data_IF_213032824349
#
_entry.id   IF_213032824349
#
_cell.length_a   1.000
_cell.length_b   1.000
_cell.length_c   1.000
_cell.angle_alpha   90.00
_cell.angle_beta   90.00
_cell.angle_gamma   90.00
#
_symmetry.space_group_name_H-M   'P 1'
#
loop_
_entity.id
_entity.type
_entity.pdbx_description
1 polymer ?
#
# COMPACT_ATOMS: atom_id res chain seq x y z
N UNK A 1 16.44 -10.91 7.48
CA UNK A 1 14.89 -12.33 6.50
C UNK A 1 14.03 -10.70 6.32
N UNK A 2 13.92 -11.01 4.86
CA UNK A 2 12.68 -10.11 4.87
C UNK A 2 11.25 -10.62 4.54
N UNK A 3 10.51 -10.18 5.94
CA UNK A 3 9.06 -10.58 5.56
C UNK A 3 8.12 -9.67 4.92
N UNK A 4 7.90 -10.33 3.90
CA UNK A 4 6.93 -9.17 3.47
C UNK A 4 5.51 -10.14 3.19
N UNK A 5 4.40 -9.66 4.26
CA UNK A 5 3.54 -10.45 4.19
C UNK A 5 2.40 -8.90 3.85
N UNK A 6 2.03 -9.30 1.97
CA UNK A 6 1.00 -8.30 1.95
C UNK A 6 -0.73 -8.20 2.15
N UNK A 7 -1.51 -7.89 2.55
CA UNK A 7 -3.02 -7.99 2.65
C UNK A 7 -2.90 -6.82 1.69
N UNK A 8 -3.94 -7.34 0.80
CA UNK A 8 -4.73 -6.54 -0.46
C UNK A 8 -6.02 -6.41 -0.23
N UNK A 9 -6.64 -5.52 -0.17
CA UNK A 9 -7.24 -4.81 0.46
C UNK A 9 -7.81 -4.57 -0.54
N UNK A 10 -9.15 -5.16 -1.40
CA UNK A 10 -9.32 -5.06 -3.09
C UNK A 10 -10.76 -4.39 -3.10
N UNK A 11 -10.84 -3.28 -3.77
CA UNK A 11 -12.39 -2.19 -3.52
C UNK A 11 -12.85 -2.58 -5.13
N UNK A 12 -14.21 -3.29 -5.00
CA UNK A 12 -14.97 -3.37 -6.19
C UNK A 12 -14.63 -1.73 -7.22
N UNK A 13 -14.78 -1.90 -8.01
CA UNK A 13 -14.85 -0.82 -9.25
C UNK A 13 -16.50 -0.62 -9.07
N UNK A 14 -17.11 0.32 -8.37
CA UNK A 14 -18.58 0.85 -8.00
C UNK A 14 -18.54 1.65 -9.64
N UNK A 15 -19.73 0.65 -10.45
CA UNK A 15 -20.48 1.42 -11.50
C UNK A 15 -22.04 1.99 -11.40
N UNK A 16 -21.97 2.24 -10.27
CA UNK A 16 -23.50 2.73 -9.90
C UNK A 16 -23.02 4.46 -9.78
N UNK A 17 -23.60 4.83 -10.60
CA UNK A 17 -24.07 6.45 -10.78
C UNK A 17 -25.33 6.41 -10.10
N UNK A 18 -24.87 7.71 -8.94
CA UNK A 18 -25.90 8.38 -8.46
C UNK A 18 -26.76 9.18 -9.15
N UNK A 19 -28.13 8.37 -9.02
CA UNK A 19 -29.43 9.26 -9.68
C UNK A 19 -28.89 10.33 -8.93
N UNK A 20 -28.74 11.36 -9.09
CA UNK A 20 -29.40 12.69 -8.42
C UNK A 20 -30.78 13.02 -8.35
N UNK A 21 -31.20 12.50 -7.78
CA UNK A 21 -32.95 12.97 -7.22
C UNK A 21 -33.15 14.15 -6.75
N UNK A 22 -33.30 15.24 -7.49
CA UNK A 22 -34.12 16.13 -7.42
C UNK A 22 -33.65 16.99 -6.04
N UNK A 23 -33.24 17.81 -5.42
CA UNK A 23 -32.87 18.97 -4.30
C UNK A 23 -32.07 20.15 -4.90
N UNK A 24 -33.71 20.89 -4.95
CA UNK A 24 -33.43 22.53 -5.42
C UNK A 24 -33.05 22.89 -3.81
N UNK A 25 -32.05 23.23 -3.75
CA UNK A 25 -31.43 24.62 -3.21
C UNK A 25 -30.91 25.67 -3.44
N UNK A 26 -31.41 26.88 -3.32
CA UNK A 26 -30.80 28.24 -3.53
C UNK A 26 -29.33 28.84 -3.10
N UNK A 27 -28.75 28.58 -3.26
CA UNK A 27 -27.40 28.76 -2.39
C UNK A 27 -26.32 29.23 -3.83
N UNK A 28 -25.10 30.51 -3.37
CA UNK A 28 -24.39 30.84 -4.62
C UNK A 28 -23.34 30.17 -4.26
N UNK A 29 -23.35 28.98 -4.86
CA UNK A 29 -21.94 27.96 -4.67
C UNK A 29 -20.51 29.03 -5.38
N UNK A 30 -19.62 28.79 -4.52
CA UNK A 30 -18.19 28.83 -4.56
C UNK A 30 -17.47 29.24 -6.21
N UNK A 31 -16.69 29.98 -6.59
CA UNK A 31 -16.46 30.23 -8.05
C UNK A 31 -15.56 28.84 -8.58
N UNK A 32 -15.28 28.01 -7.28
CA UNK A 32 -14.10 27.28 -8.00
C UNK A 32 -14.67 26.22 -8.48
N UNK A 33 -15.94 25.55 -8.10
CA UNK A 33 -16.69 24.66 -8.55
C UNK A 33 -17.27 24.85 -10.47
N UNK A 34 -17.44 25.63 -10.79
CA UNK A 34 -17.61 26.05 -12.09
C UNK A 34 -16.54 25.83 -13.06
N UNK A 35 -15.12 25.82 -12.64
CA UNK A 35 -14.15 25.63 -13.54
C UNK A 35 -13.93 23.78 -13.86
N UNK A 36 -14.93 23.13 -13.04
CA UNK A 36 -14.40 21.79 -13.67
C UNK A 36 -15.56 21.32 -14.21
N UNK A 37 -16.78 22.08 -14.29
CA UNK A 37 -18.31 21.31 -15.21
C UNK A 37 -18.40 21.65 -16.27
N UNK A 38 -17.42 22.89 -17.03
CA UNK A 38 -17.71 22.59 -18.10
C UNK A 38 -16.55 22.91 -18.91
N UNK A 39 -15.85 21.24 -19.60
CA UNK A 39 -15.41 21.41 -20.99
C UNK A 39 -15.31 19.64 -20.81
N UNK A 40 -16.03 19.19 -22.02
CA UNK A 40 -15.33 18.06 -22.89
C UNK A 40 -15.81 16.72 -21.75
N UNK A 41 -16.87 16.55 -21.77
CA UNK A 41 -16.99 15.49 -21.21
C UNK A 41 -17.46 14.22 -22.63
N UNK A 42 -16.78 15.00 -23.86
CA UNK A 42 -17.36 13.75 -25.34
C UNK A 42 -16.13 13.43 -25.66
N UNK A 43 -14.92 14.03 -25.58
CA UNK A 43 -13.63 13.76 -26.28
C UNK A 43 -12.82 12.67 -25.43
N UNK A 44 -13.00 12.47 -24.13
CA UNK A 44 -12.48 11.57 -23.32
C UNK A 44 -12.57 10.27 -23.73
N UNK A 45 -13.88 10.05 -24.08
CA UNK A 45 -13.67 8.02 -24.18
C UNK A 45 -13.47 7.96 -25.71
N UNK A 46 -13.02 8.53 -26.69
CA UNK A 46 -12.80 8.22 -27.90
C UNK A 46 -11.18 7.92 -28.38
N UNK A 47 -10.28 7.99 -27.58
CA UNK A 47 -8.59 7.91 -28.15
C UNK A 47 -8.13 6.72 -27.09
N UNK A 48 -8.38 5.92 -26.62
CA UNK A 48 -7.60 4.59 -26.07
C UNK A 48 -8.48 3.73 -26.09
N UNK A 49 -8.45 2.96 -27.33
CA UNK A 49 -8.75 1.35 -27.18
C UNK A 49 -7.37 0.62 -26.54
N UNK A 50 -7.79 1.34 -25.40
CA UNK A 50 -6.57 -0.01 -24.72
C UNK A 50 -7.19 -1.05 -23.80
N UNK A 51 -7.04 -2.13 -24.44
CA UNK A 51 -7.56 -3.06 -24.34
C UNK A 51 -6.61 -3.62 -22.60
N UNK A 52 -6.99 -3.27 -22.04
CA UNK A 52 -6.98 -3.69 -20.48
C UNK A 52 -8.11 -4.19 -20.32
N UNK A 53 -7.92 -5.82 -20.72
CA UNK A 53 -9.05 -6.38 -20.03
C UNK A 53 -8.47 -6.88 -18.44
N UNK A 54 -9.04 -5.49 -17.89
CA UNK A 54 -8.57 -6.17 -16.14
C UNK A 54 -9.19 -7.75 -15.94
N UNK A 55 -8.10 -8.27 -15.17
CA UNK A 55 -8.48 -9.63 -14.88
C UNK A 55 -9.01 -9.86 -13.62
N UNK A 56 -10.14 -8.78 -13.44
CA UNK A 56 -10.95 -9.42 -11.91
C UNK A 56 -12.00 -10.11 -12.32
N UNK A 57 -12.22 -11.76 -11.87
CA UNK A 57 -12.39 -12.49 -11.80
C UNK A 57 -13.77 -12.33 -10.39
N UNK A 58 -15.56 -11.86 -10.78
CA UNK A 58 -15.72 -11.59 -9.76
C UNK A 58 -17.28 -12.92 -10.24
N UNK A 59 -17.24 -13.72 -9.09
CA UNK A 59 -18.39 -14.44 -9.34
C UNK A 59 -19.93 -14.16 -9.32
N UNK A 60 -20.46 -14.93 -10.22
CA UNK A 60 -21.70 -14.50 -10.61
C UNK A 60 -23.00 -14.69 -9.55
N UNK A 61 -23.39 -13.62 -9.21
CA UNK A 61 -24.21 -13.32 -7.96
C UNK A 61 -23.37 -13.14 -7.02
N UNK A 62 -21.97 -12.87 -6.48
CA UNK A 62 -21.46 -12.07 -5.74
C UNK A 62 -22.05 -11.17 -5.19
N UNK A 63 -22.29 -10.67 -3.83
CA UNK A 63 -22.62 -9.63 -2.61
C UNK A 63 -21.41 -9.47 -1.71
N UNK A 64 -21.28 -8.72 -0.89
CA UNK A 64 -20.31 -8.45 -0.39
C UNK A 64 -21.68 -8.48 1.26
N UNK A 65 -21.25 -9.35 1.92
CA UNK A 65 -21.37 -9.62 3.40
C UNK A 65 -22.07 -8.48 4.32
N UNK A 66 -21.17 -7.40 3.73
CA UNK A 66 -21.23 -6.09 5.06
C UNK A 66 -21.05 -4.47 3.77
N UNK A 67 -21.49 -3.79 4.18
CA UNK A 67 -21.40 -2.81 3.57
C UNK A 67 -20.44 -1.78 3.44
N UNK A 68 -20.31 -0.65 2.56
CA UNK A 68 -19.17 0.07 2.17
C UNK A 68 -18.02 0.71 3.80
N UNK A 69 -18.86 1.18 4.46
CA UNK A 69 -18.70 1.51 6.00
C UNK A 69 -18.43 0.86 6.80
N UNK A 70 -18.72 -0.53 7.19
CA UNK A 70 -18.73 -1.87 7.79
C UNK A 70 -17.41 -2.30 7.22
N UNK A 71 -17.09 -2.03 5.79
CA UNK A 71 -15.79 -2.36 5.60
C UNK A 71 -14.63 -1.85 6.24
N UNK A 72 -14.91 -0.52 5.97
CA UNK A 72 -14.02 0.37 6.74
C UNK A 72 -13.55 0.11 8.04
N UNK A 73 -14.56 -0.12 8.55
CA UNK A 73 -14.11 -0.05 9.97
C UNK A 73 -13.68 -1.54 10.23
N UNK A 74 -13.97 -2.46 9.57
CA UNK A 74 -13.22 -3.48 9.94
C UNK A 74 -12.24 -3.97 9.49
N UNK A 75 -11.56 -3.19 8.37
CA UNK A 75 -10.20 -3.17 7.70
C UNK A 75 -9.74 -2.54 9.26
N UNK A 76 -9.87 -1.28 9.82
CA UNK A 76 -9.34 -0.68 10.77
C UNK A 76 -9.09 -1.54 11.86
N UNK A 77 -10.22 -2.38 12.53
CA UNK A 77 -10.15 -3.17 13.54
C UNK A 77 -8.97 -4.49 13.12
N UNK A 78 -9.10 -4.99 12.25
CA UNK A 78 -8.33 -6.02 12.09
C UNK A 78 -6.97 -5.66 11.52
N UNK A 79 -6.42 -4.17 10.98
CA UNK A 79 -5.42 -4.10 10.92
C UNK A 79 -4.03 -3.49 12.34
N UNK A 80 -5.27 -2.74 13.17
CA UNK A 80 -5.05 -2.72 14.66
C UNK A 80 -4.47 -3.61 15.58
N UNK A 81 -5.23 -5.00 15.39
CA UNK A 81 -5.38 -6.42 16.16
C UNK A 81 -4.23 -6.91 15.57
N UNK A 82 -3.91 -7.42 14.14
CA UNK A 82 -2.66 -7.42 13.88
C UNK A 82 -1.52 -7.02 14.09
N UNK A 83 -1.46 -5.60 13.74
CA UNK A 83 -0.01 -5.31 14.11
C UNK A 83 0.09 -5.37 15.35
N UNK A 84 -0.76 -5.32 16.42
CA UNK A 84 -0.35 -5.44 17.80
C UNK A 84 0.38 -6.96 18.45
N UNK A 85 -0.95 -7.94 18.02
CA UNK A 85 -0.01 -9.13 17.39
C UNK A 85 1.68 -9.53 17.43
N UNK A 86 1.53 -8.80 16.24
CA UNK A 86 2.54 -9.29 14.96
C UNK A 86 3.74 -8.69 15.84
N UNK A 87 3.70 -7.43 16.47
CA UNK A 87 4.70 -6.93 17.12
C UNK A 87 5.23 -7.48 18.34
N UNK A 88 4.27 -8.27 19.13
CA UNK A 88 4.49 -8.93 20.15
C UNK A 88 5.17 -9.99 20.21
N UNK A 89 4.83 -10.70 18.78
CA UNK A 89 5.51 -12.12 18.54
C UNK A 89 7.30 -11.89 18.02
N UNK A 90 7.12 -10.99 16.97
CA UNK A 90 8.38 -10.69 16.10
C UNK A 90 8.73 -10.05 17.56
N UNK A 91 8.94 -8.81 18.17
CA UNK A 91 9.71 -8.09 18.83
C UNK A 91 9.75 -6.37 18.21
N UNK A 92 9.08 -5.81 17.27
CA UNK A 92 8.96 -5.15 16.44
C UNK A 92 8.80 -3.85 17.10
N UNK A 93 9.43 -2.73 16.86
CA UNK A 93 9.03 -1.20 17.12
C UNK A 93 8.27 -0.94 15.82
N UNK A 94 6.95 0.21 16.03
CA UNK A 94 6.43 0.70 15.17
C UNK A 94 7.74 1.69 14.52
N UNK A 95 7.87 2.13 13.30
CA UNK A 95 8.62 3.48 12.56
C UNK A 95 8.03 4.31 11.53
N UNK A 96 8.06 5.14 11.40
CA UNK A 96 7.88 6.13 10.54
C UNK A 96 8.67 6.18 9.16
N UNK A 97 7.72 5.61 8.04
CA UNK A 97 8.70 5.54 7.06
C UNK A 97 8.47 6.83 6.00
N UNK A 98 9.35 6.58 4.99
CA UNK A 98 8.99 7.65 3.77
C UNK A 98 8.49 6.98 2.67
N UNK A 99 7.71 8.18 2.04
CA UNK A 99 6.48 7.80 0.88
C UNK A 99 7.48 8.39 -0.31
N UNK A 100 8.69 8.68 -0.06
CA UNK A 100 9.68 9.06 -1.16
C UNK A 100 10.42 8.93 -0.92
N UNK A 101 11.60 8.95 -1.47
CA UNK A 101 13.55 9.25 -1.60
C UNK A 101 13.75 9.76 -2.76
N UNK A 102 14.92 10.40 -2.50
CA UNK A 102 15.55 10.62 -3.76
C UNK A 102 16.56 9.68 -4.61
N UNK A 103 16.91 9.85 -5.82
CA UNK A 103 16.89 8.68 -6.32
C UNK A 103 18.52 8.25 -5.78
N UNK A 104 19.30 9.38 -5.92
CA UNK A 104 20.77 9.83 -5.07
C UNK A 104 20.91 8.84 -3.83
N UNK A 105 19.89 8.74 -3.00
CA UNK A 105 19.88 8.38 -2.23
C UNK A 105 20.28 6.25 -1.77
N UNK A 106 19.70 6.01 -3.21
CA UNK A 106 19.75 4.37 -3.27
C UNK A 106 18.87 3.66 -2.77
N UNK A 107 18.27 4.21 -1.84
CA UNK A 107 16.81 3.60 -0.92
C UNK A 107 15.79 3.06 -1.47
N UNK A 108 15.44 3.24 -2.89
CA UNK A 108 14.30 2.89 -3.58
C UNK A 108 14.81 1.43 -3.92
N UNK A 109 13.88 0.44 -3.92
CA UNK A 109 13.92 -0.71 -4.50
C UNK A 109 13.45 -1.35 -5.30
N UNK A 110 14.14 -0.96 -6.28
CA UNK A 110 13.80 -1.48 -8.28
C UNK A 110 13.05 -2.62 -8.29
N UNK A 111 12.68 -3.08 -7.65
CA UNK A 111 11.94 -4.94 -7.44
C UNK A 111 12.54 -5.88 -8.66
N UNK A 112 12.45 -6.01 -9.21
CA UNK A 112 12.59 -6.42 -10.27
C UNK A 112 13.70 -5.87 -11.38
N UNK A 113 14.03 -4.44 -10.91
CA UNK A 113 15.26 -3.78 -11.52
C UNK A 113 14.21 -2.86 -13.45
N UNK A 114 12.70 -3.37 -13.57
CA UNK A 114 12.51 -3.13 -14.98
C UNK A 114 11.46 -1.98 -14.79
N UNK A 115 10.59 -1.94 -13.42
CA UNK A 115 9.64 -1.02 -13.06
C UNK A 115 10.15 0.38 -12.39
N UNK A 116 9.19 0.78 -13.35
CA UNK A 116 9.66 2.50 -13.35
C UNK A 116 9.12 2.99 -12.08
N UNK A 117 10.10 4.21 -11.33
CA UNK A 117 9.31 4.78 -10.40
C UNK A 117 8.60 5.86 -10.60
N UNK A 118 7.44 6.22 -9.93
CA UNK A 118 6.63 7.29 -9.81
C UNK A 118 7.78 8.27 -9.41
N UNK A 119 8.08 9.33 -10.35
CA UNK A 119 8.97 10.63 -10.15
C UNK A 119 8.33 12.19 -9.94
N UNK A 120 8.79 12.84 -9.10
CA UNK A 120 8.51 14.01 -9.23
C UNK A 120 9.37 15.31 -8.97
N UNK A 121 9.25 16.56 -9.61
CA UNK A 121 10.16 17.44 -8.61
C UNK A 121 9.98 18.14 -7.48
N UNK A 122 10.73 18.32 -6.96
CA UNK A 122 10.57 19.22 -5.60
C UNK A 122 10.88 20.41 -5.47
N UNK A 123 10.21 21.46 -5.45
CA UNK A 123 10.16 22.97 -5.87
C UNK A 123 11.46 23.51 -5.04
N UNK A 124 12.09 23.11 -4.20
CA UNK A 124 12.77 23.90 -3.29
C UNK A 124 14.30 22.89 -3.35
N UNK A 125 14.79 23.89 -4.05
CA UNK A 125 15.95 22.92 -4.43
C UNK A 125 16.38 22.19 -5.55
N UNK A 126 15.30 22.18 -6.43
CA UNK A 126 15.01 21.43 -7.88
C UNK A 126 15.68 19.91 -8.04
N UNK A 127 15.50 19.54 -6.19
CA UNK A 127 15.63 17.74 -6.49
C UNK A 127 14.80 17.26 -7.03
N UNK A 128 15.14 15.91 -8.28
CA UNK A 128 14.48 14.89 -7.92
C UNK A 128 13.76 13.84 -6.83
N UNK A 129 12.44 13.41 -6.39
CA UNK A 129 12.00 12.47 -5.93
C UNK A 129 11.34 11.23 -6.23
N UNK A 130 11.55 10.35 -5.72
CA UNK A 130 10.69 8.89 -6.45
C UNK A 130 9.76 8.33 -5.37
N UNK A 131 8.27 7.67 -5.39
CA UNK A 131 7.62 7.33 -4.71
C UNK A 131 8.24 5.93 -4.46
N UNK A 132 8.21 5.35 -2.71
CA UNK A 132 8.65 3.65 -2.96
C UNK A 132 8.22 2.93 -3.63
N UNK A 133 8.98 1.92 -4.16
CA UNK A 133 8.12 0.49 -4.93
C UNK A 133 8.08 -0.57 -3.38
N UNK A 134 9.42 -0.39 -2.86
CA UNK A 134 9.56 -1.35 -1.69
C UNK A 134 10.08 -0.58 -0.59
N UNK A 135 10.14 -0.40 0.36
CA UNK A 135 11.07 0.13 1.58
C UNK A 135 12.11 -1.29 1.83
N UNK A 136 12.39 -2.39 1.52
CA UNK A 136 13.42 -2.89 1.55
C UNK A 136 14.99 -2.57 2.00
N UNK A 137 14.98 -2.26 1.97
CA UNK A 137 16.71 -0.97 1.59
C UNK A 137 16.91 -0.23 2.51
N UNK A 138 15.57 0.72 2.77
CA UNK A 138 15.25 1.67 3.89
C UNK A 138 15.40 1.44 5.29
N UNK A 139 14.34 -0.28 5.28
CA UNK A 139 14.55 -0.77 6.63
C UNK A 139 15.99 -1.17 7.33
N UNK A 140 16.44 -1.82 6.40
CA UNK A 140 17.57 -2.01 7.07
C UNK A 140 18.51 -1.26 7.01
N UNK A 141 18.74 -0.03 6.26
CA UNK A 141 19.33 1.40 6.85
C UNK A 141 18.72 1.88 8.46
N UNK A 142 17.64 1.64 8.34
CA UNK A 142 16.82 2.62 9.51
C UNK A 142 17.26 1.66 11.07
N UNK A 143 16.95 0.13 10.81
CA UNK A 143 17.93 -0.80 11.73
C UNK A 143 19.29 -0.32 12.38
N UNK A 144 19.82 0.13 11.52
CA UNK A 144 21.04 0.70 11.94
C UNK A 144 21.39 1.95 12.56
N UNK A 145 20.43 2.69 11.49
CA UNK A 145 20.05 4.42 12.17
C UNK A 145 19.35 4.44 13.66
N UNK A 146 18.79 3.73 13.87
CA UNK A 146 17.99 3.30 15.48
C UNK A 146 18.49 2.93 16.24
N UNK A 147 19.76 2.30 16.10
CA UNK A 147 20.68 1.29 16.85
C UNK A 147 19.77 -0.16 17.53
N UNK A 148 18.87 -0.90 16.51
CA UNK A 148 18.45 -2.02 16.97
C UNK A 148 19.33 -2.80 16.62
N UNK A 149 19.08 -3.94 18.01
CA UNK A 149 20.04 -4.99 18.11
C UNK A 149 19.25 -6.39 18.02
N UNK A 150 20.78 -7.45 17.70
CA UNK A 150 19.63 -8.80 17.10
C UNK A 150 18.84 -9.13 17.82
N UNK A 151 17.68 -10.08 17.53
CA UNK A 151 16.69 -10.05 18.56
C UNK A 151 15.56 -9.18 18.20
N UNK A 152 15.49 -8.06 17.76
CA UNK A 152 14.68 -6.45 17.94
C UNK A 152 14.29 -6.01 16.35
N UNK A 153 13.58 -5.70 15.78
CA UNK A 153 13.12 -5.10 14.80
C UNK A 153 11.83 -4.26 14.67
N UNK A 154 11.94 -3.73 13.25
CA UNK A 154 11.09 -2.74 12.99
C UNK A 154 9.70 -3.05 12.22
N UNK A 155 8.54 -2.27 12.28
CA UNK A 155 7.76 -2.14 11.31
C UNK A 155 7.25 -1.27 10.75
N UNK A 156 6.62 -0.92 9.58
CA UNK A 156 5.90 0.46 9.52
C UNK A 156 4.86 0.21 8.51
N UNK A 157 4.05 0.84 8.37
CA UNK A 157 2.87 1.12 7.45
C UNK A 157 3.18 1.76 6.26
N UNK A 158 3.65 0.48 4.64
CA UNK A 158 4.05 1.21 3.93
C UNK A 158 2.70 1.40 2.65
N UNK A 159 3.08 2.86 2.18
CA UNK A 159 2.64 2.99 1.32
C UNK A 159 3.68 3.55 0.04
N UNK A 160 3.18 2.55 -0.94
CA UNK A 160 3.81 2.63 -2.27
C UNK A 160 2.68 2.85 -3.66
N UNK A 161 3.59 2.74 -4.38
CA UNK A 161 3.01 3.00 -5.88
C UNK A 161 3.66 2.31 -6.96
N UNK A 162 3.35 1.15 -7.76
CA UNK A 162 3.80 0.42 -8.66
C UNK A 162 3.15 0.61 -9.42
N UNK A 163 3.38 1.55 -10.54
CA UNK A 163 2.80 1.91 -11.67
C UNK A 163 3.36 0.95 -12.53
N UNK A 164 3.95 0.52 -12.99
CA UNK A 164 4.14 -0.83 -14.42
C UNK A 164 3.46 -2.05 -13.68
N UNK A 165 2.33 -2.24 -12.66
CA UNK A 165 2.11 -3.23 -12.24
C UNK A 165 0.85 -3.98 -12.66
N UNK A 166 0.60 -5.40 -13.17
CA UNK A 166 -0.85 -5.76 -14.01
C UNK A 166 -1.26 -6.27 -13.17
N UNK A 167 -2.59 -5.24 -12.89
CA UNK A 167 -3.85 -5.68 -11.79
C UNK A 167 -4.70 -6.83 -12.15
N UNK A 168 -4.93 -7.46 -11.03
CA UNK A 168 -6.18 -8.47 -10.77
C UNK A 168 -6.83 -8.20 -10.00
N UNK A 169 -7.21 -9.57 -8.76
CA UNK A 169 -8.09 -9.39 -7.73
C UNK A 169 -7.18 -9.39 -6.74
N UNK A 170 -5.85 -9.16 -6.99
CA UNK A 170 -4.57 -9.52 -5.24
C UNK A 170 -3.77 -8.75 -5.92
N UNK A 171 -3.40 -7.98 -7.30
CA UNK A 171 -2.35 -7.04 -7.62
C UNK A 171 -3.03 -5.61 -7.57
N UNK A 172 -2.50 -4.25 -7.09
CA UNK A 172 -2.96 -3.06 -6.89
C UNK A 172 -1.78 -2.28 -7.38
N UNK A 173 -2.05 -0.99 -7.85
CA UNK A 173 -1.14 -0.20 -8.79
C UNK A 173 -0.74 0.56 -6.91
N UNK A 174 -1.86 0.65 -6.06
CA UNK A 174 -1.57 0.69 -4.92
C UNK A 174 -1.37 0.18 -4.24
N UNK A 175 -0.52 0.16 -3.29
CA UNK A 175 -0.01 -0.97 -2.04
C UNK A 175 0.05 -0.27 -0.59
N UNK A 176 -0.90 -0.94 0.18
CA UNK A 176 -1.07 -0.32 1.37
C UNK A 176 -0.50 -1.79 2.57
N UNK A 177 1.24 -1.46 3.11
CA UNK A 177 1.29 -3.27 3.65
C UNK A 177 2.06 -2.65 4.84
N UNK A 178 1.78 -3.60 5.79
CA UNK A 178 3.24 -3.68 6.90
C UNK A 178 4.28 -4.75 6.29
N UNK A 179 5.38 -3.58 6.64
CA UNK A 179 6.54 -4.07 6.23
C UNK A 179 7.60 -4.27 7.11
N UNK A 180 8.06 -5.07 7.82
CA UNK A 180 8.70 -5.09 8.52
C UNK A 180 10.55 -6.23 8.79
N UNK A 181 11.36 -5.65 9.54
CA UNK A 181 12.76 -5.94 9.06
C UNK A 181 12.89 -7.01 10.48
N UNK A 182 13.41 -7.35 10.84
CA UNK A 182 14.26 -7.88 12.20
C UNK A 182 15.59 -8.07 12.11
N UNK A 183 16.14 -7.87 13.10
CA UNK A 183 18.37 -8.33 12.84
C UNK A 183 18.26 -9.46 13.92
N UNK A 184 18.88 -9.89 12.89
CA UNK A 184 19.39 -11.60 13.83
C UNK A 184 21.30 -11.44 12.96
N UNK A 185 21.46 -12.56 13.96
CA UNK A 185 22.92 -12.63 14.16
C UNK A 185 22.92 -13.76 12.91
N UNK A 186 24.37 -13.73 12.37
CA UNK A 186 25.11 -14.84 11.16
C UNK A 186 24.69 -15.98 11.74
N UNK A 187 24.91 -16.58 13.36
CA UNK A 187 24.52 -17.58 13.77
C UNK A 187 23.11 -18.46 13.34
N UNK A 188 22.35 -17.50 13.74
CA UNK A 188 20.80 -16.99 13.68
C UNK A 188 20.32 -17.22 12.12
N UNK A 189 21.27 -17.51 11.36
CA UNK A 189 20.76 -17.29 9.62
C UNK A 189 20.77 -18.78 9.56
N UNK A 190 19.53 -19.49 9.86
CA UNK A 190 19.32 -20.73 10.10
C UNK A 190 17.97 -21.52 9.09
N UNK A 191 17.53 -22.33 9.09
CA UNK A 191 16.16 -22.93 8.61
C UNK A 191 14.89 -23.07 9.85
N UNK A 192 15.72 -23.59 11.37
CA UNK A 192 14.90 -22.98 12.25
C UNK A 192 14.49 -21.95 12.42
N UNK A 193 15.78 -20.92 12.67
CA UNK A 193 15.18 -19.62 12.63
C UNK A 193 13.89 -18.95 11.67
N UNK A 194 14.18 -19.34 10.53
CA UNK A 194 13.23 -19.44 9.54
C UNK A 194 11.49 -19.99 9.71
N UNK A 195 11.41 -20.95 10.72
CA UNK A 195 10.52 -21.65 10.73
C UNK A 195 9.72 -21.50 12.38
N UNK A 196 10.40 -20.71 13.48
CA UNK A 196 10.22 -20.41 13.83
C UNK A 196 9.41 -18.96 14.05
N UNK A 197 10.28 -17.85 12.97
CA UNK A 197 9.53 -16.74 12.03
C UNK A 197 8.20 -16.87 11.94
N UNK A 198 7.79 -17.57 11.06
CA UNK A 198 7.11 -18.40 9.87
C UNK A 198 5.95 -18.89 11.14
N UNK A 199 6.24 -19.20 12.12
CA UNK A 199 5.05 -20.08 12.84
C UNK A 199 4.12 -18.73 14.15
N UNK A 200 5.45 -17.52 13.94
CA UNK A 200 5.18 -16.86 14.95
C UNK A 200 4.34 -15.73 14.45
N UNK A 201 4.07 -15.36 12.84
CA UNK A 201 3.60 -14.88 11.83
C UNK A 201 2.08 -15.95 11.61
N UNK A 202 1.61 -17.14 11.22
CA UNK A 202 1.07 -17.88 11.80
C UNK A 202 0.26 -17.30 12.86
N UNK A 203 0.99 -17.47 13.61
CA UNK A 203 0.04 -17.67 15.19
C UNK A 203 -0.41 -15.89 15.32
N UNK A 204 -0.27 -14.95 14.55
CA UNK A 204 -0.78 -13.43 15.19
C UNK A 204 -1.56 -13.57 13.95
N UNK A 205 -1.64 -14.18 12.86
CA UNK A 205 -2.43 -14.43 12.00
C UNK A 205 -3.91 -15.79 12.15
N UNK A 206 -3.63 -16.69 13.11
CA UNK A 206 -4.39 -17.42 13.74
C UNK A 206 -5.70 -16.79 14.71
N UNK A 207 -4.94 -15.66 15.87
CA UNK A 207 -5.57 -15.09 16.47
C UNK A 207 -5.98 -13.81 16.10
N UNK A 208 -6.19 -13.04 14.75
CA UNK A 208 -6.51 -12.12 14.30
C UNK A 208 -7.72 -12.51 13.50
#
# INVERSE_FOLDING_TARGET
>A
MCGRMKLFFHFPPNNDMMDTGSIKRKGKMPLFWHFMAAEKTENWMLHRKVSTTMNFIVPAGYTPDIDLKETQIAIKVVKDFFQKELTKQLNLTRVSAPLFVTPESGLNDNLNGVERPVAFDIKEGGRKAEIVHSLAKWKRYALKQYGFQPGEGLYTDMNAIRRDEDTDNIHSIYVDQWDWEKVITKEERTRETLEETVRAVYKALKIT
#
